data_IF_960173330028
#
_entry.id   IF_960173330028
#
_cell.length_a   1.000
_cell.length_b   1.000
_cell.length_c   1.000
_cell.angle_alpha   90.00
_cell.angle_beta   90.00
_cell.angle_gamma   90.00
#
_symmetry.space_group_name_H-M   'P 1'
#
loop_
_entity.id
_entity.type
_entity.pdbx_description
1 polymer ?
#
# COMPACT_ATOMS: atom_id res chain seq x y z
N UNK A 1 -66.98 4.93 22.57
CA UNK A 1 -66.93 4.76 20.70
C UNK A 1 -65.36 5.88 20.99
N UNK A 2 -64.12 5.13 20.17
CA UNK A 2 -63.00 5.89 20.11
C UNK A 2 -63.32 6.70 18.19
N UNK A 3 -63.37 7.96 18.36
CA UNK A 3 -63.51 8.37 16.94
C UNK A 3 -62.23 8.88 15.97
N UNK A 4 -62.08 7.82 14.86
CA UNK A 4 -61.73 7.94 14.13
C UNK A 4 -60.93 8.76 13.85
N UNK A 5 -60.05 9.77 13.63
CA UNK A 5 -59.98 10.92 13.07
C UNK A 5 -59.21 10.39 11.42
N UNK A 6 -60.32 11.11 10.82
CA UNK A 6 -59.81 11.12 9.36
C UNK A 6 -58.57 12.26 8.86
N UNK A 7 -58.08 11.49 8.63
CA UNK A 7 -56.31 12.23 7.60
C UNK A 7 -56.77 13.32 6.64
N UNK A 8 -56.65 14.44 7.01
CA UNK A 8 -56.81 15.12 5.53
C UNK A 8 -56.02 14.83 4.30
N UNK A 9 -56.39 15.39 3.26
CA UNK A 9 -55.79 15.09 2.05
C UNK A 9 -54.34 15.47 1.82
N UNK A 10 -53.47 16.26 2.53
CA UNK A 10 -52.23 16.70 3.03
C UNK A 10 -51.53 15.78 3.65
N UNK A 11 -52.49 15.46 4.54
CA UNK A 11 -51.89 13.60 5.57
C UNK A 11 -51.84 12.36 4.78
N UNK A 12 -52.90 12.33 4.03
CA UNK A 12 -52.59 11.30 2.80
C UNK A 12 -51.34 11.40 2.11
N UNK A 13 -50.93 12.56 1.76
CA UNK A 13 -50.15 12.49 0.33
C UNK A 13 -48.69 12.80 1.24
N UNK A 14 -48.57 13.76 2.17
CA UNK A 14 -47.21 13.36 3.34
C UNK A 14 -47.23 11.50 3.65
N UNK A 15 -47.99 10.59 3.79
CA UNK A 15 -48.20 9.31 4.28
C UNK A 15 -47.47 8.16 2.84
N UNK A 16 -47.94 8.73 1.91
CA UNK A 16 -48.00 7.98 0.25
C UNK A 16 -46.49 8.78 -0.01
N UNK A 17 -46.36 9.96 0.33
CA UNK A 17 -44.82 10.25 -0.05
C UNK A 17 -43.59 9.59 1.01
N UNK A 18 -43.96 9.48 2.11
CA UNK A 18 -43.19 8.63 3.39
C UNK A 18 -43.14 7.05 2.90
N UNK A 19 -44.00 6.17 2.71
CA UNK A 19 -44.16 5.08 1.72
C UNK A 19 -43.25 4.96 0.69
N UNK A 20 -43.36 5.55 -0.28
CA UNK A 20 -42.36 5.77 -1.36
C UNK A 20 -40.88 5.66 -1.36
N UNK A 21 -40.34 6.89 0.10
CA UNK A 21 -39.27 6.61 0.24
C UNK A 21 -38.58 5.60 0.62
N UNK A 22 -39.78 4.99 1.50
CA UNK A 22 -39.24 3.89 3.03
C UNK A 22 -38.89 2.16 2.02
N UNK A 23 -39.66 2.37 0.73
CA UNK A 23 -39.57 1.37 -0.45
C UNK A 23 -38.42 1.97 -1.23
N UNK A 24 -38.04 2.69 -1.80
CA UNK A 24 -36.81 3.01 -2.25
C UNK A 24 -35.65 2.80 -1.18
N UNK A 25 -35.73 2.60 0.42
CA UNK A 25 -34.74 2.69 0.99
C UNK A 25 -34.63 1.36 1.12
N UNK A 26 -35.88 0.56 1.60
CA UNK A 26 -35.48 -0.80 1.82
C UNK A 26 -35.41 -1.97 0.29
N UNK A 27 -35.66 -0.94 -1.30
CA UNK A 27 -34.95 -1.87 -2.16
C UNK A 27 -33.34 -1.67 -2.37
N UNK A 28 -33.01 0.16 -2.02
CA UNK A 28 -31.51 0.19 -1.67
C UNK A 28 -30.46 -1.05 -0.82
N UNK A 29 -31.32 -0.69 0.28
CA UNK A 29 -31.05 -2.09 1.59
C UNK A 29 -30.41 -3.15 1.16
N UNK A 30 -31.85 -3.18 0.16
CA UNK A 30 -31.71 -4.77 -0.17
C UNK A 30 -30.76 -5.25 -1.12
N UNK A 31 -30.46 -4.39 -2.04
CA UNK A 31 -29.46 -4.86 -3.30
C UNK A 31 -28.25 -4.60 -2.61
N UNK A 32 -27.97 -3.47 -1.48
CA UNK A 32 -26.73 -3.42 -1.00
C UNK A 32 -26.59 -4.82 -0.14
N UNK A 33 -27.08 -4.96 0.68
CA UNK A 33 -27.25 -6.85 1.33
C UNK A 33 -26.87 -7.64 0.30
N UNK A 34 -27.66 -7.84 -0.36
CA UNK A 34 -27.36 -8.62 -1.91
C UNK A 34 -26.02 -8.82 -2.25
N UNK A 35 -25.80 -7.71 -2.92
CA UNK A 35 -24.23 -7.46 -2.92
C UNK A 35 -22.99 -7.89 -2.07
N UNK A 36 -23.06 -7.17 -0.96
CA UNK A 36 -22.14 -7.74 0.21
C UNK A 36 -21.94 -9.35 0.55
N UNK A 37 -23.03 -9.96 0.54
CA UNK A 37 -22.92 -11.36 0.23
C UNK A 37 -22.96 -12.39 -0.61
N UNK A 38 -23.21 -11.34 -1.78
CA UNK A 38 -22.96 -12.33 -3.05
C UNK A 38 -21.61 -12.97 -3.05
N UNK A 39 -21.68 -14.70 -3.37
CA UNK A 39 -20.70 -15.49 -4.08
C UNK A 39 -19.96 -15.49 -5.16
N UNK A 40 -19.51 -15.81 -6.09
CA UNK A 40 -19.01 -15.88 -7.33
C UNK A 40 -18.30 -17.31 -7.25
N UNK A 41 -18.54 -17.93 -8.64
CA UNK A 41 -17.87 -19.50 -9.07
C UNK A 41 -16.60 -19.41 -9.86
N UNK A 42 -17.02 -18.54 -10.71
CA UNK A 42 -16.38 -18.25 -12.42
C UNK A 42 -15.57 -16.60 -12.22
N UNK A 43 -14.73 -16.40 -12.99
CA UNK A 43 -14.47 -15.17 -13.21
C UNK A 43 -14.46 -15.21 -15.29
N UNK A 44 -15.26 -14.19 -15.97
CA UNK A 44 -15.38 -14.42 -17.31
C UNK A 44 -14.88 -13.09 -17.98
N UNK A 45 -13.78 -13.27 -19.35
CA UNK A 45 -12.95 -12.24 -19.43
C UNK A 45 -14.01 -11.36 -20.34
N UNK A 46 -14.33 -10.05 -20.40
CA UNK A 46 -14.90 -9.02 -20.93
C UNK A 46 -14.73 -8.47 -21.82
N UNK A 47 -13.49 -7.82 -21.81
CA UNK A 47 -12.44 -7.13 -22.56
C UNK A 47 -10.84 -8.20 -22.79
N UNK A 48 -10.07 -8.01 -23.77
CA UNK A 48 -8.86 -8.10 -23.89
C UNK A 48 -8.08 -7.40 -24.83
N UNK A 49 -6.80 -6.88 -24.27
CA UNK A 49 -5.91 -6.12 -24.52
C UNK A 49 -4.91 -6.45 -24.62
N UNK A 50 -4.29 -6.80 -25.96
CA UNK A 50 -2.99 -7.13 -26.25
C UNK A 50 -2.31 -5.64 -25.88
N UNK A 51 -1.15 -6.34 -25.72
CA UNK A 51 0.49 -5.72 -25.02
C UNK A 51 1.49 -6.74 -25.27
N UNK A 52 2.49 -6.46 -25.60
CA UNK A 52 3.72 -7.32 -25.37
C UNK A 52 4.66 -6.36 -24.18
N UNK A 53 4.76 -6.87 -23.05
CA UNK A 53 5.65 -6.83 -21.79
C UNK A 53 6.44 -7.58 -22.17
N UNK A 54 7.66 -7.10 -21.64
CA UNK A 54 9.01 -7.99 -20.96
C UNK A 54 8.52 -9.19 -19.92
N UNK A 55 9.14 -10.06 -20.36
CA UNK A 55 9.34 -11.43 -19.27
C UNK A 55 9.77 -10.62 -17.88
N UNK A 56 10.05 -9.96 -17.80
CA UNK A 56 10.65 -9.10 -16.38
C UNK A 56 9.63 -8.33 -16.45
N UNK A 57 8.61 -7.30 -16.60
CA UNK A 57 8.31 -6.55 -16.29
C UNK A 57 7.09 -6.44 -15.29
N UNK A 58 7.49 -5.57 -14.09
CA UNK A 58 6.65 -5.43 -12.83
C UNK A 58 5.55 -4.32 -13.09
N UNK A 59 4.63 -4.74 -12.37
CA UNK A 59 3.43 -3.12 -12.22
C UNK A 59 3.40 -2.69 -10.87
N UNK A 60 2.93 -1.85 -10.89
CA UNK A 60 2.33 -0.74 -9.44
C UNK A 60 1.27 0.01 -9.92
N UNK A 61 0.31 -0.10 -9.24
CA UNK A 61 -0.71 1.02 -9.56
C UNK A 61 -0.54 2.64 -8.85
N UNK A 62 -0.80 3.56 -9.78
CA UNK A 62 -0.48 5.16 -9.60
C UNK A 62 -1.27 5.30 -10.35
N UNK A 63 -1.52 6.13 -9.17
CA UNK A 63 -2.72 7.18 -9.59
C UNK A 63 -3.73 6.37 -10.41
N UNK A 64 -4.52 6.71 -11.68
CA UNK A 64 -5.68 6.52 -12.29
C UNK A 64 -5.00 5.47 -13.27
N UNK A 65 -4.05 4.79 -13.33
CA UNK A 65 -3.67 3.42 -14.29
C UNK A 65 -2.04 2.84 -13.39
N UNK A 66 -1.68 2.14 -14.38
CA UNK A 66 -0.14 1.51 -14.10
C UNK A 66 1.05 2.03 -14.35
N UNK A 67 1.95 1.90 -13.40
CA UNK A 67 3.09 2.02 -13.46
C UNK A 67 3.47 0.80 -14.12
N UNK A 68 3.97 0.35 -15.54
CA UNK A 68 5.45 -0.71 -15.89
C UNK A 68 6.77 -0.02 -15.57
N UNK A 69 7.33 -1.32 -15.18
CA UNK A 69 8.58 -1.17 -14.99
C UNK A 69 9.45 -2.06 -15.14
N UNK A 70 10.70 -2.20 -15.77
CA UNK A 70 11.53 -3.34 -16.30
C UNK A 70 12.94 -2.81 -15.99
N UNK A 71 14.43 -3.05 -16.50
CA UNK A 71 15.55 -2.99 -16.29
C UNK A 71 15.60 -1.93 -17.57
N UNK A 72 14.86 -1.87 -18.63
CA UNK A 72 14.94 -1.32 -19.77
C UNK A 72 14.19 -0.12 -20.13
N UNK A 73 12.92 0.15 -18.88
CA UNK A 73 12.23 1.41 -18.90
C UNK A 73 10.85 1.45 -17.89
N UNK A 74 10.23 2.25 -18.04
CA UNK A 74 9.85 3.24 -17.03
C UNK A 74 8.23 3.30 -18.52
N UNK A 75 7.06 3.17 -17.93
CA UNK A 75 5.95 3.22 -19.20
C UNK A 75 4.76 3.90 -17.69
N UNK A 76 3.82 4.56 -18.31
CA UNK A 76 2.45 4.87 -17.54
C UNK A 76 1.62 4.22 -18.11
N UNK A 77 0.66 3.75 -17.91
CA UNK A 77 -0.61 3.60 -18.86
C UNK A 77 -2.02 3.36 -18.48
N UNK A 78 -2.93 3.60 -18.67
CA UNK A 78 -4.19 3.00 -18.32
C UNK A 78 -4.69 1.96 -18.20
N UNK A 79 -5.54 1.88 -17.47
CA UNK A 79 -5.91 0.20 -17.04
C UNK A 79 -6.71 -0.50 -18.31
N UNK A 80 -6.24 -0.26 -19.40
CA UNK A 80 -6.65 -0.23 -20.88
C UNK A 80 -5.43 -0.98 -21.56
N UNK A 81 -3.99 -0.96 -21.42
CA UNK A 81 -2.71 -0.61 -21.30
C UNK A 81 -2.21 0.32 -22.54
N UNK A 82 -3.20 1.26 -22.87
CA UNK A 82 -2.77 2.27 -23.39
C UNK A 82 -2.04 2.99 -22.96
N UNK A 83 -0.63 3.31 -23.79
CA UNK A 83 0.61 3.92 -23.30
C UNK A 83 0.18 5.32 -23.20
N UNK A 84 0.32 5.72 -21.98
CA UNK A 84 0.40 7.43 -22.18
C UNK A 84 2.09 8.55 -22.20
N UNK A 85 2.67 7.82 -21.44
CA UNK A 85 4.20 7.96 -21.94
C UNK A 85 5.36 7.04 -21.50
N UNK A 86 6.34 6.92 -22.17
CA UNK A 86 7.44 6.01 -21.81
C UNK A 86 8.92 6.17 -21.69
N UNK A 87 9.38 5.87 -20.59
CA UNK A 87 10.90 6.26 -20.35
C UNK A 87 11.80 5.15 -20.36
N UNK A 88 12.52 5.26 -21.36
CA UNK A 88 13.75 4.55 -21.91
C UNK A 88 14.46 4.54 -20.64
N UNK A 89 15.39 3.30 -20.09
CA UNK A 89 16.51 3.88 -19.14
C UNK A 89 16.72 2.50 -18.87
N UNK A 90 18.06 2.15 -18.83
CA UNK A 90 18.73 1.27 -18.34
C UNK A 90 19.10 1.24 -16.57
N UNK A 91 18.14 0.62 -15.86
CA UNK A 91 18.35 0.05 -14.19
C UNK A 91 18.55 -1.32 -14.25
N UNK A 92 19.87 -1.83 -13.36
CA UNK A 92 20.09 -3.38 -13.34
C UNK A 92 19.35 -3.69 -12.18
N UNK A 93 18.37 -3.08 -11.41
CA UNK A 93 18.02 -3.66 -10.22
C UNK A 93 16.75 -2.33 -9.60
N UNK A 94 15.46 -2.49 -10.66
CA UNK A 94 14.83 -1.23 -10.37
C UNK A 94 13.95 -1.63 -8.86
N UNK A 95 14.02 -0.74 -7.87
CA UNK A 95 13.10 -0.31 -7.22
C UNK A 95 11.98 0.62 -6.89
N UNK A 96 11.27 1.11 -7.01
CA UNK A 96 9.92 1.53 -7.30
C UNK A 96 9.18 1.93 -5.73
N UNK A 97 8.73 3.07 -5.34
CA UNK A 97 7.75 3.82 -4.49
C UNK A 97 7.37 4.98 -5.19
N UNK A 98 5.71 4.73 -4.94
CA UNK A 98 4.73 5.82 -4.93
C UNK A 98 4.29 6.52 -3.78
N UNK A 99 3.78 7.58 -4.30
CA UNK A 99 3.05 8.81 -3.45
C UNK A 99 2.18 9.63 -4.14
N UNK A 100 0.97 9.68 -3.69
CA UNK A 100 -0.15 10.16 -4.61
C UNK A 100 0.63 10.27 -6.08
N UNK A 101 0.78 11.87 -6.34
CA UNK A 101 1.36 11.99 -7.76
C UNK A 101 2.30 12.09 -7.97
N UNK A 102 2.85 11.43 -7.28
CA UNK A 102 4.93 11.14 -7.60
C UNK A 102 5.32 9.63 -7.11
N UNK A 103 5.93 9.27 -8.53
CA UNK A 103 7.07 8.01 -8.53
C UNK A 103 8.06 7.83 -8.26
N UNK A 104 8.97 7.33 -7.82
CA UNK A 104 10.32 7.30 -7.74
C UNK A 104 10.83 6.02 -8.32
N UNK A 105 11.72 5.63 -8.99
CA UNK A 105 12.50 4.38 -9.68
C UNK A 105 13.95 4.50 -9.27
N UNK A 106 14.19 4.01 -8.59
CA UNK A 106 15.89 4.07 -7.95
C UNK A 106 16.58 2.64 -8.47
N UNK A 107 17.54 2.14 -8.76
CA UNK A 107 18.59 1.48 -9.11
C UNK A 107 19.15 1.19 -7.73
N UNK A 108 18.62 -0.20 -7.41
CA UNK A 108 19.12 -0.72 -6.16
C UNK A 108 20.49 -1.57 -5.98
N UNK A 109 21.50 -0.80 -5.95
CA UNK A 109 23.07 -1.03 -5.65
C UNK A 109 23.82 -0.07 -6.64
N UNK A 110 23.25 0.52 -7.55
CA UNK A 110 23.21 1.96 -8.81
C UNK A 110 22.93 3.32 -7.68
N UNK A 111 23.42 3.85 -8.10
CA UNK A 111 23.55 5.59 -8.60
C UNK A 111 22.42 6.35 -8.80
N UNK A 112 21.33 5.88 -9.53
CA UNK A 112 20.25 6.75 -10.52
C UNK A 112 18.84 6.66 -9.86
N UNK A 113 18.50 7.88 -9.85
CA UNK A 113 16.83 7.55 -8.93
C UNK A 113 16.05 8.86 -9.92
N UNK A 114 15.10 8.16 -11.28
CA UNK A 114 13.95 9.07 -12.03
C UNK A 114 13.07 9.02 -10.78
N UNK A 115 12.55 10.34 -11.14
CA UNK A 115 11.31 10.86 -10.48
C UNK A 115 10.18 11.16 -11.24
N UNK A 116 8.79 10.71 -10.89
CA UNK A 116 8.12 11.24 -12.04
C UNK A 116 6.85 11.44 -11.49
N UNK A 117 5.88 12.28 -12.49
CA UNK A 117 4.51 12.32 -12.03
C UNK A 117 4.03 12.04 -13.08
N UNK A 118 2.12 12.30 -12.98
CA UNK A 118 1.21 11.76 -14.07
C UNK A 118 1.65 12.43 -15.56
N UNK A 119 2.30 13.13 -15.55
CA UNK A 119 2.66 13.69 -17.42
C UNK A 119 4.18 13.56 -17.77
N UNK A 120 4.90 12.64 -16.95
CA UNK A 120 6.39 11.86 -17.11
C UNK A 120 7.60 12.40 -16.60
N UNK A 121 8.59 12.18 -16.51
CA UNK A 121 9.46 12.46 -15.91
C UNK A 121 9.41 14.00 -15.38
N UNK A 122 10.44 13.75 -14.04
CA UNK A 122 10.17 15.15 -13.55
C UNK A 122 11.19 15.37 -13.10
N UNK A 123 12.28 15.09 -12.93
CA UNK A 123 13.90 14.86 -13.00
C UNK A 123 14.27 13.46 -12.02
N UNK A 124 16.03 13.76 -12.73
CA UNK A 124 16.86 12.56 -12.38
C UNK A 124 17.43 13.01 -11.13
N UNK A 125 17.85 11.95 -10.20
CA UNK A 125 18.72 12.34 -9.00
C UNK A 125 20.08 11.28 -9.41
N UNK A 126 21.48 11.97 -9.26
CA UNK A 126 22.52 10.98 -9.46
C UNK A 126 23.37 11.04 -7.66
N UNK A 127 23.07 9.74 -7.40
CA UNK A 127 23.48 10.17 -6.13
C UNK A 127 24.81 9.65 -5.99
N UNK A 128 25.79 9.69 -4.75
CA UNK A 128 27.19 9.59 -4.63
C UNK A 128 27.37 8.47 -4.54
N UNK A 129 26.72 7.41 -3.87
CA UNK A 129 27.09 6.37 -3.02
C UNK A 129 25.86 5.13 -3.76
N UNK A 130 25.91 3.96 -3.85
CA UNK A 130 24.63 2.93 -4.19
C UNK A 130 23.53 2.79 -3.12
N UNK A 131 22.63 2.85 -3.97
CA UNK A 131 21.19 3.28 -3.04
C UNK A 131 20.26 1.47 -2.65
N UNK A 132 20.15 1.61 -1.83
CA UNK A 132 19.83 0.71 -0.89
C UNK A 132 18.50 0.35 -0.86
N UNK A 133 17.67 2.09 -0.39
CA UNK A 133 16.09 2.44 -0.09
C UNK A 133 16.13 3.43 -0.45
N UNK A 134 14.92 3.55 -0.98
CA UNK A 134 14.07 5.11 -1.97
C UNK A 134 12.56 5.08 -0.90
N UNK A 135 12.34 6.35 -0.36
CA UNK A 135 10.95 6.87 -0.56
C UNK A 135 10.47 8.32 -0.87
N UNK A 136 9.20 8.49 -1.52
CA UNK A 136 8.72 10.01 -2.13
C UNK A 136 7.87 10.45 -1.44
N UNK A 137 7.71 11.64 -1.85
CA UNK A 137 6.72 12.23 -1.39
C UNK A 137 5.61 12.57 -2.52
N UNK A 138 4.34 13.10 -2.28
CA UNK A 138 3.91 13.63 -3.60
C UNK A 138 4.40 14.76 -4.11
N UNK A 139 4.98 15.52 -3.51
CA UNK A 139 5.57 16.68 -4.17
C UNK A 139 7.10 16.33 -5.26
N UNK A 140 7.20 14.71 -4.96
CA UNK A 140 8.49 14.01 -6.02
C UNK A 140 9.95 14.65 -4.87
N UNK A 141 10.05 15.02 -3.64
CA UNK A 141 11.18 14.59 -3.03
C UNK A 141 11.25 13.10 -2.50
N UNK A 142 12.31 13.17 -2.47
CA UNK A 142 12.82 11.46 -2.22
C UNK A 142 14.38 11.59 -1.17
N UNK A 143 13.80 10.69 0.10
CA UNK A 143 14.54 10.21 0.93
C UNK A 143 15.49 8.98 0.37
N UNK A 144 16.56 8.36 0.24
CA UNK A 144 17.34 7.21 -0.20
C UNK A 144 17.87 6.97 0.86
N UNK A 145 18.21 5.66 1.79
CA UNK A 145 19.57 5.13 2.34
C UNK A 145 20.41 4.76 1.33
N UNK A 146 22.02 5.00 1.47
CA UNK A 146 22.65 5.16 0.44
C UNK A 146 23.84 4.38 1.53
N UNK A 147 24.61 3.53 0.83
CA UNK A 147 25.58 2.62 1.50
C UNK A 147 26.61 2.82 0.70
N UNK A 148 27.86 3.24 1.74
CA UNK A 148 29.28 3.16 1.40
C UNK A 148 29.90 1.80 2.22
N UNK A 149 31.01 1.12 1.87
CA UNK A 149 31.54 0.03 2.31
C UNK A 149 31.30 0.15 3.84
N UNK A 150 31.54 1.33 4.82
CA UNK A 150 31.50 1.13 5.75
C UNK A 150 30.47 1.96 6.70
N UNK A 151 29.43 2.77 5.92
CA UNK A 151 28.80 4.14 6.21
C UNK A 151 27.80 4.17 5.98
N UNK A 152 26.46 3.75 6.20
CA UNK A 152 25.38 4.29 5.85
C UNK A 152 25.04 5.58 5.72
N UNK A 153 23.97 5.78 4.87
CA UNK A 153 23.54 7.56 4.89
C UNK A 153 22.33 7.43 4.67
N UNK A 154 21.33 8.32 5.14
CA UNK A 154 19.80 8.81 4.94
C UNK A 154 20.28 10.29 4.34
N UNK A 155 19.82 10.21 3.15
CA UNK A 155 19.73 11.55 1.98
C UNK A 155 18.48 11.89 1.60
N UNK A 156 18.36 13.01 1.61
CA UNK A 156 16.72 13.81 1.48
C UNK A 156 17.08 14.53 0.11
N UNK A 157 16.76 14.60 -1.34
CA UNK A 157 16.54 15.00 -2.33
C UNK A 157 15.77 15.80 -3.08
N UNK A 158 15.63 17.02 -3.49
CA UNK A 158 14.57 17.04 -4.47
C UNK A 158 14.70 16.89 -5.71
N UNK A 159 13.34 16.70 -6.64
CA UNK A 159 13.14 16.48 -7.87
C UNK A 159 14.58 16.21 -9.01
N UNK A 160 15.31 17.41 -8.40
CA UNK A 160 16.16 17.63 -9.24
C UNK A 160 17.75 17.75 -8.93
N UNK A 161 17.60 16.53 -7.93
CA UNK A 161 18.65 16.02 -7.35
C UNK A 161 19.54 16.90 -6.48
N UNK A 162 19.01 18.06 -5.97
CA UNK A 162 20.02 18.65 -5.14
C UNK A 162 19.34 18.30 -3.44
N UNK A 163 20.40 18.08 -2.90
CA UNK A 163 20.28 17.12 -1.75
C UNK A 163 20.51 18.69 -0.69
N UNK A 164 19.06 17.90 0.20
CA UNK A 164 18.02 18.92 0.89
C UNK A 164 18.96 18.34 2.85
N UNK A 165 18.85 17.52 2.60
CA UNK A 165 19.29 16.52 4.10
C UNK A 165 20.17 15.49 3.72
N UNK A 166 21.12 15.59 4.59
CA UNK A 166 22.17 14.67 4.67
C UNK A 166 22.59 13.81 6.17
N UNK A 167 21.89 12.68 6.87
CA UNK A 167 22.51 11.84 7.91
C UNK A 167 23.50 11.13 7.61
N UNK A 168 24.32 10.74 8.47
CA UNK A 168 25.62 9.71 8.30
C UNK A 168 24.78 9.36 9.78
N UNK A 169 25.17 7.82 9.34
CA UNK A 169 24.43 7.13 10.23
C UNK A 169 25.86 6.13 11.11
N UNK A 170 25.66 5.88 11.78
CA UNK A 170 27.07 5.11 12.63
C UNK A 170 26.10 3.60 13.23
N UNK A 171 27.26 2.70 13.22
CA UNK A 171 26.95 1.54 13.72
C UNK A 171 26.53 1.33 15.05
N UNK A 172 27.52 2.03 15.67
CA UNK A 172 27.85 2.91 17.36
C UNK A 172 26.43 3.19 18.13
N UNK A 173 26.76 4.48 17.00
CA UNK A 173 25.32 5.63 17.74
C UNK A 173 24.24 5.40 17.52
N UNK A 174 23.73 5.56 16.10
CA UNK A 174 22.54 5.80 15.66
C UNK A 174 21.76 4.26 15.05
N UNK A 175 22.71 3.16 15.00
CA UNK A 175 22.27 2.08 14.17
C UNK A 175 22.02 2.37 12.46
N UNK A 176 22.30 0.96 12.21
CA UNK A 176 22.27 0.79 10.67
C UNK A 176 20.65 1.24 9.86
N UNK A 177 20.61 1.97 8.94
CA UNK A 177 19.11 2.03 8.32
C UNK A 177 18.79 1.04 8.12
N UNK A 178 17.82 0.28 8.10
CA UNK A 178 16.88 -0.75 7.38
C UNK A 178 16.20 -0.15 6.55
N UNK A 179 15.13 0.81 6.43
CA UNK A 179 13.95 1.34 6.34
C UNK A 179 13.95 2.66 6.21
N UNK A 180 13.32 3.58 5.18
CA UNK A 180 12.81 4.79 5.50
C UNK A 180 11.33 5.09 4.46
N UNK A 181 10.89 6.38 5.14
CA UNK A 181 9.28 6.74 4.73
C UNK A 181 9.44 8.07 5.02
N UNK A 182 9.15 8.75 3.63
CA UNK A 182 8.65 10.03 3.60
C UNK A 182 7.13 10.24 4.18
N UNK A 183 7.00 11.35 4.57
CA UNK A 183 5.29 11.48 4.70
C UNK A 183 4.86 12.46 2.88
N UNK A 184 3.77 12.23 2.90
CA UNK A 184 2.68 12.70 1.93
C UNK A 184 3.44 14.69 1.56
N UNK A 185 3.41 15.35 2.12
CA UNK A 185 3.67 16.73 2.23
C UNK A 185 5.83 16.88 2.13
N UNK A 186 6.03 15.33 2.41
CA UNK A 186 7.60 15.41 2.58
C UNK A 186 8.72 15.98 3.79
N UNK A 187 7.78 16.65 4.54
CA UNK A 187 8.60 17.04 6.02
C UNK A 187 9.00 16.46 7.31
N UNK A 188 8.01 15.16 7.24
CA UNK A 188 8.41 14.25 8.13
C UNK A 188 9.12 13.34 7.57
N UNK A 189 10.22 12.40 7.96
CA UNK A 189 10.91 11.56 7.79
C UNK A 189 10.82 10.34 8.87
N UNK A 190 10.45 9.23 8.46
CA UNK A 190 11.08 8.13 9.28
C UNK A 190 11.90 7.40 8.78
N UNK A 191 12.52 6.41 9.66
CA UNK A 191 13.62 6.20 9.56
C UNK A 191 13.86 4.85 10.88
N UNK A 192 13.88 3.77 10.51
CA UNK A 192 14.36 2.41 11.19
C UNK A 192 15.93 1.73 11.18
N UNK A 193 16.38 1.90 11.90
CA UNK A 193 17.33 1.70 12.48
C UNK A 193 17.84 0.36 13.40
N UNK A 194 18.71 -0.63 12.79
CA UNK A 194 18.79 -1.73 13.12
C UNK A 194 20.20 -1.40 14.52
N UNK A 195 19.64 -1.63 15.58
CA UNK A 195 21.00 -1.20 16.34
C UNK A 195 21.55 -2.44 17.60
N UNK A 196 22.59 -2.50 17.79
CA UNK A 196 23.01 -3.40 18.75
C UNK A 196 23.84 -3.18 20.56
N UNK A 197 23.06 -4.25 21.27
CA UNK A 197 23.31 -3.37 23.03
C UNK A 197 23.91 -5.03 23.31
N UNK A 198 24.94 -4.60 23.72
CA UNK A 198 26.17 -6.30 24.01
C UNK A 198 26.16 -7.08 22.98
N UNK A 199 25.38 -8.10 23.26
CA UNK A 199 25.35 -9.72 22.16
C UNK A 199 23.55 -9.81 22.07
N UNK A 200 22.94 -8.90 22.03
CA UNK A 200 21.90 -8.44 21.56
C UNK A 200 21.53 -7.10 20.82
N UNK A 201 19.97 -7.66 19.98
CA UNK A 201 19.61 -6.97 18.64
C UNK A 201 18.96 -5.73 19.26
N UNK A 202 18.39 -4.45 18.50
CA UNK A 202 17.76 -3.90 18.99
C UNK A 202 16.97 -3.02 18.12
N UNK A 203 15.79 -2.26 17.46
CA UNK A 203 15.52 -1.44 16.60
C UNK A 203 14.94 0.18 17.38
N UNK A 204 15.81 1.34 16.80
CA UNK A 204 14.98 2.46 16.87
C UNK A 204 14.40 2.83 15.69
N UNK A 205 13.31 3.60 15.74
CA UNK A 205 12.02 3.94 15.09
C UNK A 205 12.35 5.44 15.06
N UNK A 206 12.75 6.16 14.41
CA UNK A 206 12.73 7.71 14.69
C UNK A 206 12.21 8.29 13.87
N UNK A 207 11.55 9.68 14.21
CA UNK A 207 11.19 10.29 13.21
C UNK A 207 11.55 12.04 13.39
N UNK A 208 11.58 12.15 12.10
CA UNK A 208 12.78 13.62 11.90
C UNK A 208 11.37 14.74 11.45
N UNK A 209 11.53 15.82 11.66
CA UNK A 209 10.24 16.56 11.05
C UNK A 209 11.57 18.00 11.00
N UNK A 210 11.35 18.57 9.55
CA UNK A 210 11.96 19.42 8.83
C UNK A 210 11.43 21.17 8.77
N UNK A 211 10.03 20.56 9.19
CA UNK A 211 9.32 22.25 9.24
C UNK A 211 9.88 23.04 10.58
N UNK A 212 9.38 24.22 10.92
CA UNK A 212 9.43 24.91 12.08
C UNK A 212 10.09 24.34 13.40
N UNK A 213 9.13 23.05 13.85
CA UNK A 213 8.72 22.70 15.06
C UNK A 213 10.13 21.41 15.20
N UNK A 214 10.65 21.52 14.30
CA UNK A 214 11.71 20.73 14.25
C UNK A 214 13.46 21.25 14.32
N UNK A 215 13.31 22.24 13.71
CA UNK A 215 14.20 23.22 14.12
C UNK A 215 15.02 23.54 15.25
N UNK A 216 13.96 23.35 16.43
CA UNK A 216 14.31 23.42 17.44
C UNK A 216 14.71 22.24 18.71
N UNK A 217 14.53 21.01 17.35
CA UNK A 217 14.86 19.49 18.17
C UNK A 217 16.22 19.59 18.00
N UNK A 218 17.23 18.29 18.89
CA UNK A 218 18.79 18.12 18.56
C UNK A 218 18.34 17.32 17.23
N UNK A 219 19.03 17.73 16.14
CA UNK A 219 19.15 16.89 14.79
C UNK A 219 17.97 16.67 14.32
N UNK A 220 17.28 17.00 14.04
CA UNK A 220 15.33 17.24 13.80
C UNK A 220 14.38 16.43 14.21
N UNK A 221 15.24 14.85 15.18
CA UNK A 221 14.90 13.90 15.76
C UNK A 221 13.26 15.07 16.54
N UNK A 222 12.49 14.54 16.55
CA UNK A 222 10.86 14.89 17.01
C UNK A 222 10.03 13.83 18.19
N UNK A 223 10.61 12.46 17.45
CA UNK A 223 10.15 11.14 18.14
C UNK A 223 10.97 10.28 18.28
N UNK A 224 11.13 8.99 19.13
CA UNK A 224 11.97 8.15 18.77
C UNK A 224 11.34 7.06 19.71
N UNK A 225 11.48 5.78 18.83
CA UNK A 225 11.23 4.81 20.05
C UNK A 225 12.03 3.45 19.94
N UNK A 226 12.25 3.09 20.97
CA UNK A 226 12.72 1.56 21.20
C UNK A 226 12.13 0.00 21.47
N UNK A 227 12.91 -0.78 20.15
CA UNK A 227 11.95 -2.16 20.34
C UNK A 227 12.68 -3.00 20.56
N UNK A 228 13.34 -3.74 21.44
CA UNK A 228 13.97 -4.30 22.06
C UNK A 228 14.33 -6.20 21.57
N UNK A 229 15.23 -6.70 21.44
CA UNK A 229 15.02 -7.91 20.69
C UNK A 229 13.92 -8.21 19.42
N UNK A 230 14.03 -6.78 18.39
CA UNK A 230 13.14 -7.25 17.72
C UNK A 230 13.38 -6.05 16.62
N UNK A 231 13.45 -6.69 15.06
CA UNK A 231 13.77 -6.18 14.09
C UNK A 231 12.53 -5.77 13.14
N UNK A 232 12.52 -4.13 12.83
CA UNK A 232 11.46 -3.38 12.13
C UNK A 232 12.36 -3.66 10.43
N UNK A 233 11.77 -4.50 9.37
CA UNK A 233 12.33 -4.44 8.61
C UNK A 233 11.88 -3.02 7.55
N UNK A 234 10.57 -3.01 7.92
CA UNK A 234 9.55 -2.18 6.99
C UNK A 234 9.27 -0.95 7.71
N UNK A 235 9.16 0.54 6.60
CA UNK A 235 8.18 1.20 8.26
C UNK A 235 7.57 2.26 6.58
N UNK A 236 6.46 2.73 6.81
CA UNK A 236 5.48 3.58 5.91
C UNK A 236 4.81 4.53 6.16
N UNK A 237 4.55 5.49 5.83
CA UNK A 237 3.24 6.69 5.88
C UNK A 237 2.26 6.13 5.10
N UNK A 238 0.99 5.79 5.70
CA UNK A 238 -0.01 5.07 5.09
C UNK A 238 -1.33 6.62 4.73
N UNK A 239 -0.96 7.68 5.68
CA UNK A 239 -1.84 8.56 4.85
C UNK A 239 -0.53 10.20 6.02
N UNK A 240 -1.52 11.34 5.52
CA UNK A 240 -0.43 12.32 5.57
C UNK A 240 0.16 12.65 7.42
N UNK A 241 -0.93 11.78 8.70
CA UNK A 241 0.12 11.71 9.87
C UNK A 241 -0.05 10.55 10.53
N UNK A 242 -0.33 9.56 9.96
CA UNK A 242 -0.54 7.88 10.24
C UNK A 242 0.69 7.25 9.50
N UNK A 243 1.46 6.86 10.20
CA UNK A 243 2.35 5.88 9.94
C UNK A 243 2.45 4.24 10.67
N UNK A 244 3.05 3.09 10.12
CA UNK A 244 3.57 1.82 10.31
C UNK A 244 4.81 1.75 10.55
N UNK A 245 5.49 0.53 12.12
CA UNK A 245 6.57 0.17 11.81
C UNK A 245 5.82 -1.42 11.60
N UNK A 246 6.60 -2.25 10.64
CA UNK A 246 6.43 -3.33 10.82
C UNK A 246 7.35 -4.30 11.23
N UNK A 247 7.72 -5.03 12.00
CA UNK A 247 8.66 -5.78 12.88
C UNK A 247 8.32 -7.59 12.31
N UNK A 248 9.15 -8.00 13.81
CA UNK A 248 9.03 -9.45 13.20
C UNK A 248 7.84 -9.80 13.87
N UNK A 249 7.32 -9.29 14.71
CA UNK A 249 6.34 -10.10 15.72
C UNK A 249 4.97 -9.86 16.07
N UNK A 250 5.31 -7.62 15.66
CA UNK A 250 4.23 -6.58 15.58
C UNK A 250 4.05 -5.59 14.98
N UNK A 251 2.48 -5.40 14.63
CA UNK A 251 2.37 -3.68 13.68
C UNK A 251 2.50 -3.22 14.74
N UNK A 252 3.54 -1.40 14.80
CA UNK A 252 3.04 -0.56 15.54
C UNK A 252 3.00 0.38 14.31
N UNK A 253 1.51 1.44 15.18
CA UNK A 253 0.84 2.49 14.23
C UNK A 253 0.72 3.74 15.32
N UNK A 254 1.44 4.28 14.45
CA UNK A 254 1.85 5.95 14.70
C UNK A 254 0.88 6.68 14.29
N UNK A 255 0.87 7.88 15.22
CA UNK A 255 -0.71 8.97 14.89
C UNK A 255 0.43 10.72 15.19
N UNK A 256 0.43 11.22 14.15
CA UNK A 256 0.58 12.79 14.43
C UNK A 256 1.50 13.05 12.95
N UNK A 257 1.65 14.52 12.65
CA UNK A 257 2.22 15.30 11.96
C UNK A 257 3.88 16.07 11.84
N UNK A 258 3.93 16.72 13.40
CA UNK A 258 4.81 17.26 13.87
C UNK A 258 5.70 16.39 15.02
N UNK A 259 4.76 15.46 15.87
CA UNK A 259 5.50 14.58 16.99
C UNK A 259 4.86 13.44 16.59
N UNK A 260 5.22 12.45 16.12
CA UNK A 260 4.01 11.17 15.73
C UNK A 260 4.86 9.96 17.40
N UNK A 261 3.21 9.92 17.76
CA UNK A 261 3.12 8.81 18.60
C UNK A 261 2.55 7.75 18.65
N UNK A 262 3.36 6.72 19.32
CA UNK A 262 2.02 5.32 19.57
C UNK A 262 0.75 4.99 19.47
N UNK A 263 0.01 4.74 18.80
CA UNK A 263 -1.31 5.03 18.81
C UNK A 263 -1.58 3.58 18.89
N UNK A 264 -1.19 2.28 18.28
CA UNK A 264 -1.76 0.91 18.68
C UNK A 264 -0.34 0.04 18.50
N UNK A 265 -0.48 -0.85 19.45
CA UNK A 265 0.80 -2.15 19.36
C UNK A 265 -0.17 -3.24 18.79
N UNK A 266 0.35 -3.84 18.15
CA UNK A 266 -0.72 -5.12 17.82
C UNK A 266 0.53 -6.31 17.55
N UNK A 267 1.03 -6.90 18.72
CA UNK A 267 1.37 -8.49 17.99
C UNK A 267 0.44 -9.50 17.31
N UNK A 268 1.28 -10.49 16.74
CA UNK A 268 0.88 -10.86 16.30
C UNK A 268 1.53 -12.88 16.11
N UNK A 269 0.65 -14.02 15.93
CA UNK A 269 1.29 -14.88 16.29
C UNK A 269 1.36 -15.64 15.10
N UNK A 270 2.79 -15.99 14.62
CA UNK A 270 2.89 -16.67 13.20
C UNK A 270 3.71 -15.95 12.17
N UNK A 271 4.26 -16.99 11.72
CA UNK A 271 5.30 -16.00 10.34
C UNK A 271 4.65 -15.28 9.32
N UNK A 272 5.07 -13.94 9.08
CA UNK A 272 4.22 -12.68 8.23
C UNK A 272 5.03 -13.31 7.17
N UNK A 273 3.47 -13.80 5.74
CA UNK A 273 4.05 -13.94 4.66
C UNK A 273 4.02 -13.05 3.94
N UNK A 274 2.98 -12.00 3.93
CA UNK A 274 2.69 -10.55 3.12
C UNK A 274 2.13 -9.91 3.82
N UNK A 275 2.21 -8.45 3.20
CA UNK A 275 1.52 -7.11 3.54
C UNK A 275 0.62 -6.34 2.94
N UNK A 276 0.20 -6.07 2.94
CA UNK A 276 -0.11 -4.94 1.87
C UNK A 276 -1.14 -3.62 2.44
N UNK A 277 -1.45 -2.28 1.47
CA UNK A 277 -1.63 -1.07 2.11
C UNK A 277 -2.74 -0.78 1.32
N UNK A 278 -3.52 0.17 2.10
CA UNK A 278 -4.84 0.97 1.25
C UNK A 278 -4.76 2.50 1.97
N UNK A 279 -5.38 3.25 1.36
CA UNK A 279 -5.92 4.28 2.15
C UNK A 279 -6.84 3.81 3.57
N UNK A 280 -7.26 3.22 3.70
CA UNK A 280 -8.25 2.71 4.85
C UNK A 280 -7.79 1.61 5.32
N UNK A 281 -6.85 0.61 4.88
CA UNK A 281 -6.92 -0.86 5.79
C UNK A 281 -5.00 -1.28 5.31
N UNK A 282 -4.77 -2.19 6.02
CA UNK A 282 -3.90 -2.52 6.59
C UNK A 282 -3.74 -4.20 6.22
N UNK A 283 -3.54 -4.81 5.39
CA UNK A 283 -3.65 -6.52 5.52
C UNK A 283 -2.53 -7.03 5.64
N UNK A 284 -2.49 -7.93 6.51
CA UNK A 284 -1.85 -9.12 6.56
C UNK A 284 -1.82 -10.45 6.57
N UNK A 285 -0.63 -11.47 5.86
CA UNK A 285 -0.62 -12.94 6.12
C UNK A 285 0.01 -13.54 7.35
N UNK A 286 -0.81 -14.52 7.53
CA UNK A 286 0.63 -15.19 8.40
C UNK A 286 0.12 -16.65 8.72
N UNK A 287 1.35 -17.47 8.50
CA UNK A 287 1.59 -18.51 8.46
C UNK A 287 1.10 -19.11 9.84
N UNK A 288 0.34 -19.51 10.42
CA UNK A 288 0.42 -20.38 11.64
C UNK A 288 1.25 -21.87 11.38
N UNK A 289 1.38 -21.84 13.36
CA UNK A 289 2.71 -23.19 13.58
C UNK A 289 1.34 -24.64 13.29
N UNK A 290 1.53 -25.55 12.81
CA UNK A 290 1.03 -26.73 12.62
C UNK A 290 -0.12 -26.77 11.78
N UNK A 291 -0.93 -27.43 12.12
CA UNK A 291 -2.27 -27.83 10.81
C UNK A 291 -3.08 -26.92 10.78
N UNK A 292 -3.15 -25.50 11.33
CA UNK A 292 -3.96 -24.69 11.31
C UNK A 292 -4.51 -23.46 9.90
N UNK A 293 -3.35 -24.17 8.93
CA UNK A 293 -3.17 -22.75 7.50
C UNK A 293 -2.82 -21.73 8.19
N UNK A 294 -3.01 -20.75 7.18
CA UNK A 294 -2.49 -19.78 7.06
C UNK A 294 -3.82 -18.95 7.53
N UNK A 295 -3.66 -17.36 8.02
CA UNK A 295 -4.54 -16.56 8.65
C UNK A 295 -4.23 -15.30 7.52
N UNK A 296 -5.37 -14.69 7.47
CA UNK A 296 -5.69 -13.52 7.20
C UNK A 296 -6.53 -12.21 8.29
N UNK A 297 -5.72 -11.23 8.23
CA UNK A 297 -5.58 -10.41 8.91
C UNK A 297 -6.44 -8.68 8.39
N UNK A 298 -6.88 -8.15 8.56
CA UNK A 298 -7.41 -6.79 8.11
C UNK A 298 -7.49 -5.64 9.30
N UNK A 299 -6.59 -4.70 9.20
CA UNK A 299 -6.82 -3.59 10.01
C UNK A 299 -7.04 -2.14 9.62
N UNK A 300 -8.05 -1.56 10.45
CA UNK A 300 -8.21 0.10 10.15
C UNK A 300 -6.50 0.85 10.06
N UNK A 301 -6.26 2.25 9.71
CA UNK A 301 -5.27 2.60 10.14
C UNK A 301 -5.01 3.24 11.44
N UNK A 302 -6.29 3.07 12.55
CA UNK A 302 -5.65 3.32 13.50
C UNK A 302 -5.74 1.37 14.46
N UNK A 303 -5.19 0.82 14.14
CA UNK A 303 -4.62 -0.59 14.19
C UNK A 303 -6.14 -1.48 15.01
N UNK A 304 -7.38 -0.66 14.41
CA UNK A 304 -8.24 -1.57 14.98
C UNK A 304 -8.48 -3.20 13.71
N UNK A 305 -8.57 -4.32 14.28
CA UNK A 305 -9.03 -5.35 13.66
C UNK A 305 -10.52 -5.57 13.21
N UNK A 306 -10.22 -5.49 11.87
CA UNK A 306 -11.77 -5.56 10.96
C UNK A 306 -12.23 -6.83 10.75
N UNK A 307 -10.78 -7.74 10.49
CA UNK A 307 -11.54 -9.03 10.11
C UNK A 307 -10.49 -9.89 10.13
N UNK A 308 -10.80 -11.09 10.82
CA UNK A 308 -9.50 -12.46 10.77
C UNK A 308 -10.28 -13.71 10.10
N UNK A 309 -9.50 -13.95 9.35
CA UNK A 309 -10.53 -15.49 8.78
C UNK A 309 -9.21 -16.61 8.23
N UNK A 310 -9.12 -17.56 8.71
CA UNK A 310 -8.28 -18.43 8.14
C UNK A 310 -8.64 -18.87 6.62
N UNK A 311 -7.62 -19.58 5.55
CA UNK A 311 -7.69 -19.81 4.28
C UNK A 311 -6.71 -20.52 3.93
N UNK A 312 -7.39 -21.23 2.75
CA UNK A 312 -6.13 -22.95 2.42
C UNK A 312 -5.70 -22.49 1.25
N UNK A 313 -4.50 -22.77 0.75
CA UNK A 313 -4.05 -22.34 -0.40
C UNK A 313 -2.68 -21.42 0.06
N UNK A 314 -1.71 -21.48 -1.41
CA UNK A 314 -0.06 -20.71 -0.86
C UNK A 314 -0.53 -19.52 -2.24
N UNK A 315 -0.58 -18.26 -1.28
CA UNK A 315 -0.97 -17.03 -2.62
C UNK A 315 0.41 -16.17 -1.98
N UNK A 316 1.49 -15.93 -2.41
CA UNK A 316 2.60 -15.11 -2.50
C UNK A 316 2.08 -13.19 -2.53
N UNK A 317 0.78 -13.23 -3.10
CA UNK A 317 0.38 -11.61 -3.31
C UNK A 317 -0.60 -11.57 -2.91
N UNK A 318 -0.30 -10.11 -2.10
CA UNK A 318 -1.67 -10.03 -1.49
C UNK A 318 -1.75 -8.26 -2.03
N UNK A 319 -2.97 -7.89 -2.29
CA UNK A 319 -3.77 -6.54 -2.58
C UNK A 319 -4.57 -6.25 -1.48
N UNK A 320 -4.91 -5.29 -1.11
CA UNK A 320 -5.88 -4.30 -0.40
C UNK A 320 -6.48 -2.81 -0.86
N UNK A 321 -7.91 -3.10 -1.20
CA UNK A 321 -8.62 -2.57 -1.51
C UNK A 321 -9.56 -1.45 -1.15
N UNK A 322 -10.39 -0.25 -0.95
CA UNK A 322 -11.16 0.08 -0.06
C UNK A 322 -12.30 -1.04 0.34
N UNK A 323 -12.50 -1.95 -0.20
CA UNK A 323 -13.59 -2.26 0.34
C UNK A 323 -13.37 -4.50 0.06
N UNK A 324 -11.72 -4.69 -0.52
CA UNK A 324 -11.69 -6.31 -0.69
C UNK A 324 -10.15 -6.41 -0.50
N UNK A 325 -9.98 -7.30 0.11
CA UNK A 325 -8.66 -8.05 -0.09
C UNK A 325 -8.26 -9.17 -1.15
N UNK A 326 -7.55 -9.35 -1.77
CA UNK A 326 -7.37 -10.07 -3.07
C UNK A 326 -5.85 -11.12 -2.98
N UNK A 327 -6.13 -12.10 -2.63
CA UNK A 327 -4.65 -13.41 -3.00
C UNK A 327 -4.63 -13.89 -3.91
N UNK A 328 -3.56 -13.95 -4.68
CA UNK A 328 -3.29 -14.22 -5.78
C UNK A 328 -2.31 -15.16 -6.31
N UNK A 329 -1.60 -16.50 -6.80
CA UNK A 329 -0.62 -17.19 -7.07
C UNK A 329 -0.87 -17.70 -8.26
N UNK A 330 0.18 -17.78 -9.36
CA UNK A 330 -0.46 -17.91 -10.57
C UNK A 330 -1.36 -17.85 -10.93
N UNK A 331 -2.43 -18.96 -11.62
CA UNK A 331 -3.95 -18.79 -12.10
C UNK A 331 -4.92 -18.55 -10.88
N UNK A 332 -4.42 -18.79 -9.47
CA UNK A 332 -4.94 -19.14 -8.83
C UNK A 332 -5.73 -17.25 -7.94
N UNK A 333 -6.84 -17.59 -7.54
CA UNK A 333 -7.42 -16.04 -7.28
C UNK A 333 -8.11 -16.43 -5.81
N UNK A 334 -7.98 -15.81 -4.54
CA UNK A 334 -9.35 -15.21 -3.25
C UNK A 334 -9.19 -13.99 -3.23
N UNK A 335 -10.39 -13.75 -3.37
CA UNK A 335 -10.98 -12.42 -2.81
C UNK A 335 -12.34 -12.40 -1.78
N UNK A 336 -11.78 -11.71 -0.64
CA UNK A 336 -12.63 -11.63 0.90
C UNK A 336 -13.11 -10.01 0.04
N UNK A 337 -14.29 -10.09 0.87
CA UNK A 337 -14.94 -8.07 1.23
C UNK A 337 -14.25 -7.52 2.40
N UNK A 338 -14.00 -6.43 2.77
CA UNK A 338 -13.63 -5.84 3.86
C UNK A 338 -13.96 -6.76 5.14
N UNK A 339 -15.58 -7.11 4.91
CA UNK A 339 -15.43 -7.57 6.32
C UNK A 339 -16.01 -9.45 6.32
N UNK A 340 -14.92 -9.95 5.63
CA UNK A 340 -14.59 -11.30 5.86
C UNK A 340 -15.43 -12.11 4.68
N UNK A 341 -16.77 -11.81 4.03
CA UNK A 341 -17.02 -12.77 3.05
C UNK A 341 -15.99 -13.05 1.73
N UNK A 342 -16.06 -14.40 1.47
CA UNK A 342 -15.56 -14.90 0.70
C UNK A 342 -16.04 -14.58 -0.40
N UNK A 343 -16.03 -13.46 -1.51
CA UNK A 343 -16.61 -12.89 -2.83
C UNK A 343 -16.03 -14.39 -3.70
N UNK A 344 -14.56 -14.38 -3.27
CA UNK A 344 -14.38 -15.47 -5.09
C UNK A 344 -13.33 -16.13 -4.56
N UNK A 345 -13.52 -17.51 -4.97
CA UNK A 345 -12.04 -18.87 -4.92
C UNK A 345 -12.13 -19.51 -5.83
N UNK A 346 -10.84 -19.59 -6.76
CA UNK A 346 -11.12 -19.99 -8.05
C UNK A 346 -9.79 -19.97 -8.66
N UNK A 347 -9.39 -20.65 -9.86
CA UNK A 347 -8.59 -20.72 -10.81
C UNK A 347 -9.02 -19.65 -11.96
N UNK A 348 -8.10 -18.74 -12.36
CA UNK A 348 -8.42 -18.17 -13.85
C UNK A 348 -7.91 -18.74 -14.68
N UNK A 349 -8.09 -18.44 -16.27
CA UNK A 349 -7.85 -18.94 -17.21
C UNK A 349 -6.48 -18.79 -17.55
N UNK A 350 -5.58 -17.64 -17.10
CA UNK A 350 -4.20 -17.25 -17.55
C UNK A 350 -3.28 -17.00 -15.49
N UNK A 351 -2.04 -17.32 -16.13
CA UNK A 351 -1.45 -16.62 -14.94
C UNK A 351 -1.99 -14.87 -14.55
N UNK A 352 -1.92 -14.83 -13.11
CA UNK A 352 -1.87 -13.05 -13.15
C UNK A 352 -0.11 -12.87 -12.92
N UNK A 353 -0.07 -11.65 -13.61
CA UNK A 353 1.20 -11.27 -13.86
C UNK A 353 0.37 -10.08 -12.18
N UNK A 354 -0.40 -9.32 -12.23
CA UNK A 354 -0.85 -8.42 -11.85
C UNK A 354 -2.63 -8.03 -11.86
N UNK A 355 -3.81 -7.50 -10.32
CA UNK A 355 -4.49 -7.74 -10.75
C UNK A 355 -5.12 -6.47 -9.89
N UNK A 356 -5.96 -5.74 -10.45
CA UNK A 356 -6.50 -4.77 -10.02
C UNK A 356 -8.01 -4.41 -9.75
N UNK A 357 -8.34 -3.57 -8.55
CA UNK A 357 -9.89 -3.51 -8.58
C UNK A 357 -10.17 -1.98 -9.75
N UNK A 358 -11.17 -2.39 -10.71
CA UNK A 358 -11.33 -1.28 -11.54
C UNK A 358 -13.37 -0.86 -11.26
N UNK A 359 -13.27 0.20 -11.96
CA UNK A 359 -14.83 0.83 -11.15
C UNK A 359 -16.08 -0.40 -12.53
N UNK A 360 -17.29 -0.73 -11.40
CA UNK A 360 -18.08 -1.75 -11.59
C UNK A 360 -18.17 -2.41 -10.80
N UNK A 361 -19.26 -3.14 -11.42
CA UNK A 361 -19.26 -4.28 -10.22
C UNK A 361 -18.81 -5.55 -10.64
N UNK A 362 -18.01 -5.93 -9.19
CA UNK A 362 -16.73 -7.00 -9.79
C UNK A 362 -15.95 -7.12 -10.59
N UNK A 363 -16.17 -5.84 -10.91
CA UNK A 363 -14.74 -6.10 -12.49
C UNK A 363 -13.83 -6.01 -11.65
N UNK A 364 -12.50 -6.35 -12.58
CA UNK A 364 -11.28 -6.38 -12.49
C UNK A 364 -10.22 -6.12 -13.53
N UNK A 365 -9.28 -5.16 -13.95
CA UNK A 365 -8.26 -5.77 -14.39
C UNK A 365 -7.32 -6.58 -14.15
N UNK A 366 -7.22 -7.41 -14.89
CA UNK A 366 -5.74 -8.76 -14.91
C UNK A 366 -5.23 -8.63 -15.95
N UNK A 367 -3.29 -8.49 -15.41
CA UNK A 367 -2.26 -8.27 -15.93
C UNK A 367 -1.80 -10.00 -16.38
N UNK A 368 -1.63 -10.26 -17.90
CA UNK A 368 -1.32 -11.43 -17.74
C UNK A 368 -0.23 -11.38 -18.77
N UNK A 369 0.88 -12.57 -19.60
CA UNK A 369 2.01 -12.25 -20.46
C UNK A 369 1.69 -12.28 -21.63
N UNK A 370 0.22 -12.09 -22.23
CA UNK A 370 -0.51 -11.51 -23.12
C UNK A 370 -0.97 -10.21 -23.19
N UNK A 371 -1.10 -9.68 -21.77
CA UNK A 371 -1.48 -8.17 -21.62
C UNK A 371 -2.36 -8.10 -21.20
N UNK A 372 -3.18 -7.25 -21.29
CA UNK A 372 -4.52 -6.63 -20.38
C UNK A 372 -5.68 -7.57 -20.28
N UNK A 373 -6.63 -7.54 -19.16
CA UNK A 373 -7.68 -8.49 -19.52
C UNK A 373 -8.68 -7.90 -18.32
N UNK A 374 -9.95 -6.83 -19.24
CA UNK A 374 -10.78 -7.13 -18.19
C UNK A 374 -11.80 -8.26 -17.80
N UNK A 375 -11.77 -8.97 -16.57
CA UNK A 375 -12.50 -9.58 -15.95
C UNK A 375 -13.62 -9.26 -14.91
N UNK A 376 -14.58 -10.16 -15.18
CA UNK A 376 -15.92 -9.76 -14.35
C UNK A 376 -16.25 -11.62 -13.14
N UNK A 377 -16.84 -11.30 -12.08
CA UNK A 377 -17.06 -12.33 -11.44
C UNK A 377 -18.13 -12.61 -11.84
N UNK A 378 -18.73 -13.78 -11.69
CA UNK A 378 -19.93 -14.81 -12.03
C UNK A 378 -20.00 -15.54 -11.48
N UNK A 379 -21.27 -16.10 -11.12
CA UNK A 379 -22.21 -17.17 -10.66
C UNK A 379 -22.12 -18.17 -11.30
#
# INVERSE_FOLDING_TARGET
MKKTRKLTRRQHLLLRFGILIAAVIAIVVGVSLGYHYATYDHAKVVKQYERKSTDDSKYIQYEDGVLEYSRDGIAFLTYRGDELWNQPCQIGNPIVETCEKAAAVGDKGGTSILVFQKTGLKGEIQTTRPIEKISVSSQGIVAAVLQDEETPFVVCYDAKGNVLVEQKASLKNTGYPTDVALSEDGKTLLVSYLCTRGYGIFTKVRFYYFGEAGQTAKDYVVSEYEYDDSVVPTVRFLDENTSLAVSDSELVFYKGDKKPKEMAEIPYKGELQSIAYSDDYVAITLKKSGKEGNELQLYRLNGKLVMSTLYEGEYTNLKVTKDQVVLYEDAGCLIFNASGVQKFKGTLEKNIVDIFRISGFNKYMMINAAGFEQIQLAK
#
